data_IF_310853868120
#
_entry.id   IF_310853868120
#
_cell.length_a   1.000
_cell.length_b   1.000
_cell.length_c   1.000
_cell.angle_alpha   90.00
_cell.angle_beta   90.00
_cell.angle_gamma   90.00
#
_symmetry.space_group_name_H-M   'P 1'
#
loop_
_entity.id
_entity.type
_entity.pdbx_description
1 polymer ?
#
# COMPACT_ATOMS: atom_id res chain seq x y z
N UNK A 1 -3.70 -6.32 17.67
CA UNK A 1 -4.46 -7.24 18.75
C UNK A 1 -3.47 -9.21 18.32
N UNK A 2 -3.06 -9.29 19.08
CA UNK A 2 -2.54 -11.04 18.35
C UNK A 2 -3.35 -11.69 18.44
N UNK A 3 -4.67 -11.55 18.17
CA UNK A 3 -5.69 -13.07 17.86
C UNK A 3 -7.16 -12.17 17.21
N UNK A 4 -7.37 -10.95 16.76
CA UNK A 4 -8.12 -10.73 15.91
C UNK A 4 -9.66 -10.57 16.82
N UNK A 5 -9.49 -10.91 17.80
CA UNK A 5 -10.91 -10.33 18.80
C UNK A 5 -11.52 -8.36 18.43
N UNK A 6 -12.70 -8.50 18.51
CA UNK A 6 -13.35 -7.38 18.56
C UNK A 6 -13.35 -6.38 20.15
N UNK A 7 -12.86 -4.95 19.55
CA UNK A 7 -12.78 -5.05 21.71
C UNK A 7 -14.05 -4.53 22.10
N UNK A 8 -13.87 -4.70 23.35
CA UNK A 8 -14.77 -4.84 24.39
C UNK A 8 -15.19 -3.65 24.54
N UNK A 9 -16.88 -3.46 25.01
CA UNK A 9 -17.16 -2.36 25.33
C UNK A 9 -16.23 -1.51 26.90
N UNK A 10 -15.92 -2.18 27.89
CA UNK A 10 -14.62 -1.51 28.94
C UNK A 10 -13.38 -1.08 28.31
N UNK A 11 -13.07 -1.93 27.36
CA UNK A 11 -11.98 -1.63 26.69
C UNK A 11 -12.00 -0.07 25.86
N UNK A 12 -13.42 -0.46 25.27
CA UNK A 12 -13.21 1.02 24.83
C UNK A 12 -13.55 2.29 25.66
N UNK A 13 -14.53 1.74 26.68
CA UNK A 13 -14.60 3.07 28.10
C UNK A 13 -13.41 3.26 28.36
N UNK A 14 -12.08 3.00 28.40
CA UNK A 14 -11.22 2.45 28.85
C UNK A 14 -10.19 3.52 27.63
N UNK A 15 -10.52 3.11 26.45
CA UNK A 15 -9.46 3.84 25.85
C UNK A 15 -10.26 5.24 25.24
N UNK A 16 -11.36 5.84 25.80
CA UNK A 16 -12.14 7.00 25.72
C UNK A 16 -11.44 7.63 26.95
N UNK A 17 -11.71 7.58 28.42
CA UNK A 17 -10.94 7.84 29.17
C UNK A 17 -9.44 8.32 28.76
N UNK A 18 -9.10 7.73 28.46
CA UNK A 18 -7.18 7.66 28.95
C UNK A 18 -7.00 9.07 27.06
N UNK A 19 -7.99 8.91 26.13
CA UNK A 19 -8.28 9.71 25.11
C UNK A 19 -8.38 10.89 25.57
N UNK A 20 -9.69 11.27 26.33
CA UNK A 20 -9.90 12.43 27.12
C UNK A 20 -8.91 13.29 27.60
N UNK A 21 -8.12 12.14 29.16
CA UNK A 21 -6.90 12.68 29.87
C UNK A 21 -5.90 13.14 29.04
N UNK A 22 -5.75 12.57 28.03
CA UNK A 22 -4.39 12.84 26.85
C UNK A 22 -4.52 14.06 26.50
N UNK A 23 -5.71 14.57 25.85
CA UNK A 23 -6.37 15.36 25.23
C UNK A 23 -5.98 16.92 25.96
N UNK A 24 -6.57 16.99 27.35
CA UNK A 24 -5.92 17.65 28.63
C UNK A 24 -4.73 18.40 28.40
N UNK A 25 -3.43 17.70 28.28
CA UNK A 25 -1.88 17.75 28.29
C UNK A 25 -1.75 18.40 26.83
N UNK A 26 -2.33 17.95 25.52
CA UNK A 26 -1.99 18.53 24.21
C UNK A 26 -2.43 17.90 23.57
N UNK A 27 -2.74 19.26 22.09
CA UNK A 27 -4.14 18.90 20.96
C UNK A 27 -3.58 17.38 20.11
N UNK A 28 -2.32 17.49 19.88
CA UNK A 28 -1.64 16.34 19.13
C UNK A 28 -1.20 15.06 20.04
N UNK A 29 -2.30 14.15 19.72
CA UNK A 29 -1.67 12.98 20.51
C UNK A 29 -0.77 12.21 19.93
N UNK A 30 0.09 11.43 21.20
CA UNK A 30 1.17 10.32 20.72
C UNK A 30 1.19 9.21 21.09
N UNK A 31 2.02 8.09 20.34
CA UNK A 31 1.45 6.79 21.45
C UNK A 31 2.14 7.00 22.67
N UNK A 32 2.80 7.56 23.08
CA UNK A 32 3.36 7.49 24.41
C UNK A 32 2.77 8.35 25.13
N UNK A 33 2.03 9.40 25.07
CA UNK A 33 0.51 10.60 25.45
C UNK A 33 -0.26 9.35 25.66
N UNK A 34 -0.70 8.64 24.96
CA UNK A 34 -2.30 8.09 25.22
C UNK A 34 -1.40 6.95 26.27
N UNK A 35 -0.45 6.03 26.19
CA UNK A 35 0.46 5.16 26.49
C UNK A 35 0.59 5.45 28.58
N UNK A 36 0.54 6.76 28.80
CA UNK A 36 1.07 7.47 29.71
C UNK A 36 -0.66 8.00 30.42
N UNK A 37 -1.45 8.36 29.95
CA UNK A 37 -2.75 8.88 30.25
C UNK A 37 -3.78 7.96 30.78
N UNK A 38 -3.10 6.33 30.02
CA UNK A 38 -3.76 5.12 30.28
C UNK A 38 -3.39 4.65 31.49
N UNK A 39 -2.47 5.15 32.41
CA UNK A 39 -1.84 4.98 33.60
C UNK A 39 -2.53 5.62 35.02
N UNK A 40 -2.84 6.86 34.30
CA UNK A 40 -3.19 8.00 35.08
C UNK A 40 -4.50 8.69 35.00
N UNK A 41 -5.54 8.18 34.14
CA UNK A 41 -6.99 8.60 34.20
C UNK A 41 -7.55 7.98 35.27
N UNK A 42 -8.21 8.54 35.79
CA UNK A 42 -9.29 8.08 36.76
C UNK A 42 -10.51 7.09 35.99
N UNK A 43 -10.27 6.02 37.17
CA UNK A 43 -11.08 4.59 36.74
C UNK A 43 -12.22 4.55 37.37
N UNK A 44 -13.22 4.52 37.16
CA UNK A 44 -14.89 3.99 38.14
C UNK A 44 -14.53 2.81 38.96
N UNK A 45 -13.85 1.57 38.47
CA UNK A 45 -13.71 0.27 39.30
C UNK A 45 -12.03 -0.47 39.01
N UNK A 46 -11.74 -1.02 39.38
CA UNK A 46 -10.02 -1.92 39.65
C UNK A 46 -10.24 -2.43 37.91
N UNK A 47 -11.03 -3.19 37.62
CA UNK A 47 -11.03 -3.60 36.29
C UNK A 47 -10.70 -2.97 35.20
N UNK A 48 -11.44 -1.47 35.41
CA UNK A 48 -10.99 -0.53 34.19
C UNK A 48 -9.48 -0.16 34.43
N UNK A 49 -8.82 0.12 35.68
CA UNK A 49 -7.74 0.28 36.21
C UNK A 49 -6.52 -0.67 35.23
N UNK A 50 -6.93 -2.17 35.48
CA UNK A 50 -5.87 -2.93 34.96
C UNK A 50 -6.15 -3.14 33.50
N UNK A 51 -7.21 -3.18 32.90
CA UNK A 51 -7.38 -2.70 31.58
C UNK A 51 -6.27 -1.70 31.32
N UNK A 52 -6.65 -0.41 31.57
CA UNK A 52 -5.71 0.67 31.32
C UNK A 52 -4.25 0.65 31.69
N UNK A 53 -3.71 -0.35 32.59
CA UNK A 53 -2.43 -0.69 32.87
C UNK A 53 -2.16 -1.62 31.84
N UNK A 54 -2.79 -2.93 31.45
CA UNK A 54 -2.19 -4.01 30.63
C UNK A 54 -1.96 -3.22 28.89
N UNK A 55 -3.19 -2.55 28.99
CA UNK A 55 -2.68 -1.70 27.42
C UNK A 55 -1.67 -0.69 27.08
N UNK A 56 -1.10 0.14 28.33
CA UNK A 56 -0.50 1.10 28.18
C UNK A 56 0.85 0.31 28.47
N UNK A 57 1.26 -0.84 28.93
CA UNK A 57 2.43 -1.42 28.69
C UNK A 57 2.62 -2.34 27.05
N UNK A 58 1.84 -2.47 26.79
CA UNK A 58 1.44 -3.10 25.77
C UNK A 58 1.85 -2.28 24.62
N UNK A 59 1.08 -0.64 24.99
CA UNK A 59 1.67 0.66 23.39
C UNK A 59 3.50 1.22 24.23
N UNK A 60 3.77 1.06 25.45
CA UNK A 60 5.40 1.00 25.41
C UNK A 60 6.24 0.44 24.76
N UNK A 61 5.91 -0.53 24.04
CA UNK A 61 6.98 -1.39 23.32
C UNK A 61 6.91 -0.11 21.95
N UNK A 62 6.03 1.15 21.31
CA UNK A 62 5.82 1.67 20.36
C UNK A 62 6.22 2.74 20.33
N UNK A 63 6.81 3.47 22.00
CA UNK A 63 6.99 4.45 22.36
C UNK A 63 8.29 4.75 22.17
N UNK A 64 9.40 3.75 21.91
CA UNK A 64 11.21 4.07 22.15
C UNK A 64 11.52 2.96 21.06
N UNK A 65 12.66 2.83 20.78
CA UNK A 65 13.37 2.55 19.76
C UNK A 65 13.24 2.49 18.16
N UNK A 66 13.06 1.85 17.13
CA UNK A 66 12.71 1.91 15.95
C UNK A 66 11.35 2.52 15.86
N UNK A 67 10.51 1.44 16.33
CA UNK A 67 9.11 1.45 16.24
C UNK A 67 8.65 3.05 16.85
N UNK A 68 9.18 3.90 17.69
CA UNK A 68 8.91 4.58 18.58
C UNK A 68 9.77 6.03 17.38
N UNK A 69 10.29 5.56 16.76
CA UNK A 69 10.81 6.93 15.38
C UNK A 69 10.12 6.89 14.24
N UNK A 70 8.99 5.89 14.32
CA UNK A 70 8.35 5.39 13.11
C UNK A 70 6.91 5.94 13.59
N UNK A 71 6.41 5.82 14.60
CA UNK A 71 5.00 6.15 15.08
C UNK A 71 4.80 7.09 16.00
N UNK A 72 5.77 7.18 16.63
CA UNK A 72 5.18 8.12 18.47
C UNK A 72 5.96 9.46 18.35
N UNK A 73 5.53 10.46 16.98
CA UNK A 73 5.83 11.50 16.41
C UNK A 73 4.62 12.42 16.82
N UNK A 74 4.77 13.66 17.14
CA UNK A 74 4.38 14.69 17.18
C UNK A 74 3.66 15.34 16.00
N UNK A 75 4.45 15.40 14.78
CA UNK A 75 4.57 15.95 13.18
C UNK A 75 4.43 14.67 12.63
N UNK A 76 3.41 14.50 11.34
CA UNK A 76 3.86 13.98 9.98
C UNK A 76 4.29 14.57 9.06
N UNK A 77 5.76 13.76 8.64
CA UNK A 77 6.33 14.52 7.39
C UNK A 77 5.36 13.89 6.31
N UNK A 78 4.55 13.48 6.18
CA UNK A 78 3.60 12.85 5.08
C UNK A 78 2.60 14.20 4.78
N UNK A 79 3.26 14.74 3.00
CA UNK A 79 2.41 15.74 2.58
C UNK A 79 1.74 15.26 1.93
N UNK A 80 0.22 15.17 2.07
CA UNK A 80 -1.24 14.56 1.75
C UNK A 80 -1.67 15.34 0.52
N UNK A 81 -0.87 16.97 0.51
CA UNK A 81 -1.18 17.68 -0.29
C UNK A 81 -0.43 17.91 -1.22
N UNK A 82 0.37 17.03 -1.68
CA UNK A 82 1.33 17.19 -2.90
C UNK A 82 1.02 16.98 -4.49
N UNK A 83 0.99 17.13 -5.48
CA UNK A 83 0.79 16.69 -7.04
C UNK A 83 1.60 15.24 -6.75
N UNK A 84 2.29 14.74 -6.36
CA UNK A 84 2.84 13.41 -6.46
C UNK A 84 3.38 13.62 -5.15
N UNK A 85 2.63 11.85 -4.45
CA UNK A 85 3.42 11.29 -3.00
C UNK A 85 3.96 9.91 -3.30
N UNK A 86 5.19 9.87 -3.03
CA UNK A 86 5.86 8.32 -3.18
C UNK A 86 5.86 7.84 -1.93
N UNK A 87 5.36 6.59 -1.60
CA UNK A 87 5.69 5.94 -0.07
C UNK A 87 6.74 4.51 -0.50
N UNK A 88 7.98 4.76 0.01
CA UNK A 88 8.86 3.79 -0.55
C UNK A 88 8.25 2.82 1.02
N UNK A 89 7.97 1.39 0.53
CA UNK A 89 7.90 0.41 1.37
C UNK A 89 8.82 -0.81 1.72
N UNK A 90 9.91 -0.20 1.08
CA UNK A 90 11.15 -1.41 1.10
C UNK A 90 11.18 -1.65 2.53
N UNK A 91 11.79 -3.56 2.84
CA UNK A 91 12.31 -3.79 4.08
C UNK A 91 11.27 -3.53 4.96
N UNK A 92 9.60 -3.20 4.66
CA UNK A 92 8.72 -3.30 5.68
C UNK A 92 7.94 -4.80 6.01
N UNK A 93 8.48 -5.49 4.99
CA UNK A 93 8.51 -6.93 5.31
C UNK A 93 9.03 -7.89 6.38
N UNK A 94 10.29 -7.26 6.56
CA UNK A 94 10.51 -7.48 7.90
C UNK A 94 10.08 -7.53 8.77
N UNK A 95 9.03 -6.24 9.65
CA UNK A 95 8.48 -6.29 10.27
C UNK A 95 6.71 -6.26 10.75
N UNK A 96 6.32 -7.75 10.18
CA UNK A 96 4.51 -7.57 9.83
C UNK A 96 4.04 -6.93 10.79
N UNK A 97 4.49 -6.77 12.26
CA UNK A 97 3.45 -5.66 13.08
C UNK A 97 3.70 -3.94 12.50
N UNK A 98 4.23 -3.93 11.87
CA UNK A 98 4.72 -2.61 11.80
C UNK A 98 4.12 -2.38 10.02
N UNK A 99 4.17 -3.46 9.57
CA UNK A 99 3.53 -3.49 8.01
C UNK A 99 1.96 -3.21 8.00
N UNK A 100 1.08 -4.05 8.70
CA UNK A 100 -0.33 -3.73 9.27
C UNK A 100 -0.56 -1.94 9.82
N UNK A 101 0.02 -1.38 10.63
CA UNK A 101 0.08 0.09 11.00
C UNK A 101 -0.03 0.45 9.95
N UNK A 102 1.27 0.52 9.49
CA UNK A 102 1.26 1.59 7.87
C UNK A 102 0.29 1.36 7.02
N UNK A 103 -0.08 -0.02 6.77
CA UNK A 103 -1.27 -0.46 5.88
C UNK A 103 -2.78 0.82 6.02
N UNK A 104 -2.74 0.34 7.43
CA UNK A 104 -3.43 1.73 7.85
C UNK A 104 -3.53 2.87 7.62
N UNK A 105 -2.09 3.35 8.23
CA UNK A 105 -2.07 4.51 7.83
C UNK A 105 -2.12 5.10 6.13
N UNK A 106 -1.89 4.07 5.11
CA UNK A 106 -1.87 4.38 3.88
C UNK A 106 -3.33 4.28 3.09
N UNK A 107 -3.93 3.73 4.09
CA UNK A 107 -5.37 3.82 3.51
C UNK A 107 -6.36 4.78 3.77
N UNK A 108 -5.51 5.39 5.14
CA UNK A 108 -6.91 6.92 5.51
C UNK A 108 -6.03 8.04 4.72
N UNK A 109 -4.43 7.64 4.85
CA UNK A 109 -3.99 8.85 3.52
C UNK A 109 -4.60 8.74 2.52
N UNK A 110 -4.78 7.54 1.63
CA UNK A 110 -5.37 7.68 0.40
C UNK A 110 -7.12 8.03 0.57
N UNK A 111 -7.79 7.86 1.52
CA UNK A 111 -9.43 8.11 1.42
C UNK A 111 -9.34 9.58 1.35
N UNK A 112 -8.04 10.49 2.92
CA UNK A 112 -7.68 12.17 2.66
C UNK A 112 -7.67 12.62 1.45
N UNK A 113 -6.52 12.11 0.67
CA UNK A 113 -6.45 12.70 -1.02
C UNK A 113 -7.91 12.29 -1.60
N UNK A 114 -8.53 11.33 -0.97
CA UNK A 114 -9.68 11.49 -2.68
C UNK A 114 -11.03 12.03 -2.40
N UNK A 115 -10.51 12.18 -1.25
CA UNK A 115 -11.87 13.16 -0.43
C UNK A 115 -11.10 14.84 -0.45
N UNK A 116 -10.07 15.10 -0.76
CA UNK A 116 -9.49 16.41 -0.64
C UNK A 116 -9.52 17.06 -2.30
N UNK A 117 -9.84 18.24 -2.44
CA UNK A 117 -10.12 18.36 -3.64
C UNK A 117 -11.05 17.69 -4.93
N UNK A 118 -12.20 18.17 -4.41
CA UNK A 118 -13.50 17.31 -5.02
C UNK A 118 -13.12 18.06 -6.86
N UNK A 119 -13.44 17.04 -7.86
CA UNK A 119 -13.01 17.55 -8.96
C UNK A 119 -11.84 17.27 -9.83
N UNK A 120 -10.55 17.01 -8.78
CA UNK A 120 -9.48 16.63 -9.07
C UNK A 120 -8.97 15.11 -9.54
N UNK A 121 -8.69 14.58 -10.67
CA UNK A 121 -8.33 13.05 -10.87
C UNK A 121 -7.07 12.85 -10.25
N UNK A 122 -7.48 12.02 -9.58
CA UNK A 122 -5.95 11.09 -8.52
C UNK A 122 -6.05 9.95 -9.59
N UNK A 123 -4.42 9.21 -8.96
CA UNK A 123 -4.00 8.04 -9.68
C UNK A 123 -3.37 7.11 -8.25
N UNK A 124 -4.03 6.03 -7.57
CA UNK A 124 -3.19 5.61 -6.88
C UNK A 124 -2.17 4.43 -7.33
N UNK A 125 -1.15 4.43 -7.27
CA UNK A 125 0.20 3.54 -7.64
C UNK A 125 0.72 2.50 -6.54
N UNK A 126 0.30 1.18 -7.02
CA UNK A 126 0.71 0.39 -5.89
C UNK A 126 1.73 -0.18 -7.00
N UNK A 127 3.55 -0.21 -6.60
CA UNK A 127 4.41 -0.86 -7.68
C UNK A 127 5.27 -1.97 -6.76
N UNK A 128 5.17 -3.40 -6.75
CA UNK A 128 5.81 -4.50 -6.35
C UNK A 128 5.43 -4.56 -5.11
N UNK A 129 3.91 -4.50 -4.85
CA UNK A 129 3.22 -4.34 -3.69
C UNK A 129 2.79 -5.75 -2.88
N UNK A 130 3.28 -6.89 -3.24
CA UNK A 130 3.75 -8.28 -2.84
C UNK A 130 3.24 -8.28 -1.39
N UNK A 131 4.16 -7.54 -0.73
CA UNK A 131 3.67 -7.91 0.64
C UNK A 131 2.67 -7.64 1.44
N UNK A 132 1.86 -6.60 0.63
CA UNK A 132 0.87 -6.66 0.71
C UNK A 132 -0.40 -7.32 0.84
N UNK A 133 -0.48 -7.64 -0.66
CA UNK A 133 -1.17 -8.70 -1.36
C UNK A 133 -1.08 -10.33 -0.22
N UNK A 134 0.01 -10.53 0.08
CA UNK A 134 0.33 -11.39 1.28
C UNK A 134 -0.33 -11.25 2.43
N UNK A 135 -0.39 -10.48 3.10
CA UNK A 135 -0.92 -9.80 4.27
C UNK A 135 -2.95 -9.60 3.55
N UNK A 136 -3.65 -10.48 4.77
CA UNK A 136 -4.76 -10.86 4.73
C UNK A 136 -5.62 -9.05 5.13
N UNK A 137 -5.39 -8.12 5.59
CA UNK A 137 -5.91 -7.04 5.76
C UNK A 137 -5.42 -6.03 3.94
N UNK A 138 -4.33 -6.03 4.41
CA UNK A 138 -3.46 -5.66 2.98
C UNK A 138 -4.23 -5.72 1.46
N UNK A 139 -4.48 -7.34 1.34
CA UNK A 139 -5.28 -8.17 0.03
C UNK A 139 -6.82 -7.13 0.41
N UNK A 140 -7.08 -7.61 1.23
CA UNK A 140 -9.00 -6.99 1.38
C UNK A 140 -8.81 -5.57 0.83
N UNK A 141 -7.82 -4.95 1.52
CA UNK A 141 -7.69 -3.31 1.01
C UNK A 141 -7.41 -2.90 0.35
N UNK A 142 -6.65 -3.59 -0.69
CA UNK A 142 -6.37 -3.62 -2.35
C UNK A 142 -8.13 -3.83 -2.75
N UNK A 143 -8.33 -4.80 -2.55
CA UNK A 143 -9.55 -4.97 -3.05
C UNK A 143 -10.48 -4.00 -3.12
N UNK A 144 -10.92 -3.06 -1.90
CA UNK A 144 -11.76 -2.46 -1.53
C UNK A 144 -11.29 -1.44 -2.21
N UNK A 145 -10.46 -0.56 -2.46
CA UNK A 145 -9.73 0.71 -2.87
C UNK A 145 -10.24 0.08 -4.75
N UNK A 146 -10.11 -0.81 -5.23
CA UNK A 146 -10.07 -1.13 -6.85
C UNK A 146 -11.96 -1.00 -6.77
N UNK A 147 -12.48 -1.41 -6.00
CA UNK A 147 -14.37 -1.16 -6.05
C UNK A 147 -14.56 0.34 -5.93
N UNK A 148 -14.47 0.88 -4.94
CA UNK A 148 -14.62 2.25 -4.55
C UNK A 148 -13.86 3.65 -5.30
N UNK A 149 -12.94 3.59 -5.39
CA UNK A 149 -11.94 5.09 -6.00
C UNK A 149 -12.63 5.07 -6.94
N UNK A 150 -13.26 4.67 -8.04
CA UNK A 150 -13.88 5.40 -9.08
C UNK A 150 -15.29 6.33 -8.17
N UNK A 151 -16.07 6.20 -7.15
CA UNK A 151 -16.31 6.73 -6.94
C UNK A 151 -16.56 8.39 -6.45
N UNK A 152 -15.19 8.49 -6.23
CA UNK A 152 -13.86 9.66 -5.98
C UNK A 152 -13.77 9.88 -7.06
N UNK A 153 -13.83 9.75 -8.34
CA UNK A 153 -13.09 10.44 -9.27
C UNK A 153 -11.57 9.80 -9.50
N UNK A 154 -11.07 8.89 -8.89
CA UNK A 154 -10.15 8.13 -8.56
C UNK A 154 -9.45 6.87 -9.43
N UNK A 155 -8.44 6.81 -10.18
CA UNK A 155 -7.72 5.23 -10.47
C UNK A 155 -7.14 4.77 -9.95
N UNK A 156 -7.09 3.45 -9.96
CA UNK A 156 -5.93 2.65 -9.35
C UNK A 156 -5.01 1.65 -10.30
N UNK A 157 -4.11 2.13 -10.17
CA UNK A 157 -2.67 0.80 -10.71
C UNK A 157 -1.77 -0.20 -10.06
N UNK A 158 -2.02 -1.72 -9.91
CA UNK A 158 -1.26 -2.41 -9.29
C UNK A 158 -0.28 -3.00 -10.52
N UNK A 159 0.90 -3.11 -10.16
CA UNK A 159 2.08 -3.01 -11.17
C UNK A 159 3.14 -4.46 -10.19
N UNK A 160 3.23 -5.52 -11.20
CA UNK A 160 3.70 -6.71 -10.29
C UNK A 160 4.40 -7.03 -11.91
N UNK A 161 6.03 -7.68 -11.24
CA UNK A 161 6.57 -8.77 -12.42
C UNK A 161 6.32 -10.16 -12.25
N UNK A 162 5.59 -10.57 -10.94
CA UNK A 162 5.46 -12.27 -10.84
C UNK A 162 3.46 -12.15 -10.87
N UNK A 163 3.15 -12.35 -11.56
CA UNK A 163 1.70 -12.91 -11.59
C UNK A 163 0.66 -13.85 -10.63
N UNK A 164 1.85 -14.71 -10.25
CA UNK A 164 1.23 -14.96 -8.57
C UNK A 164 1.25 -14.26 -7.44
N UNK A 165 1.71 -13.31 -7.52
CA UNK A 165 1.91 -12.18 -6.60
C UNK A 165 0.45 -12.24 -6.23
N UNK A 166 -0.22 -11.87 -7.46
CA UNK A 166 -1.99 -11.67 -7.62
C UNK A 166 -2.46 -12.52 -6.69
N UNK A 167 -2.31 -13.97 -6.43
CA UNK A 167 -2.81 -15.13 -6.09
C UNK A 167 -2.29 -15.61 -4.38
N UNK A 168 -1.30 -14.33 -4.09
CA UNK A 168 -1.09 -14.79 -2.59
C UNK A 168 -2.33 -14.29 -1.92
N UNK A 169 -2.66 -13.65 -2.77
CA UNK A 169 -5.00 -12.95 -1.81
C UNK A 169 -5.95 -14.07 -2.48
N UNK A 170 -6.65 -13.97 -1.11
CA UNK A 170 -7.82 -14.65 -1.71
C UNK A 170 -8.73 -14.27 -2.24
N UNK A 171 -8.51 -12.42 -2.51
CA UNK A 171 -9.35 -11.16 -2.38
C UNK A 171 -9.01 -11.08 -4.74
N UNK A 172 -8.37 -11.58 -4.80
CA UNK A 172 -7.66 -11.31 -6.37
C UNK A 172 -8.75 -11.39 -7.41
N UNK A 173 -9.99 -12.33 -7.54
CA UNK A 173 -10.51 -12.37 -8.31
C UNK A 173 -11.65 -11.12 -8.28
N UNK A 174 -11.70 -10.28 -6.85
CA UNK A 174 -12.42 -9.07 -6.64
C UNK A 174 -11.58 -7.64 -7.42
N UNK A 175 -10.21 -8.11 -7.09
CA UNK A 175 -9.24 -6.76 -7.96
C UNK A 175 -9.40 -6.96 -9.88
N UNK A 176 -9.38 -8.12 -10.29
CA UNK A 176 -9.28 -8.36 -11.68
C UNK A 176 -11.02 -7.90 -12.00
N UNK A 177 -11.90 -8.20 -11.11
CA UNK A 177 -13.17 -8.07 -11.79
C UNK A 177 -13.39 -6.54 -12.02
N UNK A 178 -12.63 -5.70 -11.11
CA UNK A 178 -12.78 -4.50 -11.09
C UNK A 178 -11.73 -3.80 -11.92
N UNK A 179 -11.23 -4.33 -12.48
CA UNK A 179 -9.79 -4.10 -13.11
C UNK A 179 -10.29 -3.78 -14.57
N UNK A 180 -10.56 -2.31 -15.50
CA UNK A 180 -11.08 -2.27 -16.39
C UNK A 180 -9.73 -2.21 -17.73
N UNK A 181 -8.73 -2.22 -17.20
CA UNK A 181 -7.68 -2.44 -18.03
C UNK A 181 -6.01 -3.05 -17.87
N UNK A 182 -5.57 -4.18 -18.42
CA UNK A 182 -4.71 -4.84 -18.22
C UNK A 182 -3.44 -4.09 -19.42
N UNK A 183 -2.21 -4.11 -18.61
CA UNK A 183 -1.21 -3.60 -19.38
C UNK A 183 -0.61 -4.80 -19.59
N UNK A 184 0.25 -5.78 -20.11
CA UNK A 184 0.81 -7.21 -20.18
C UNK A 184 2.15 -6.79 -20.92
N UNK A 185 3.40 -6.67 -20.22
CA UNK A 185 4.35 -6.34 -21.49
C UNK A 185 5.03 -8.00 -21.14
N UNK A 186 5.83 -8.04 -22.09
CA UNK A 186 7.05 -9.38 -22.53
C UNK A 186 7.02 -10.09 -20.54
N UNK A 187 5.98 -11.27 -20.86
CA UNK A 187 6.73 -12.07 -19.97
C UNK A 187 7.47 -13.06 -19.55
N UNK A 188 8.03 -13.69 -18.74
CA UNK A 188 9.73 -14.43 -18.95
C UNK A 188 8.94 -16.11 -19.75
N UNK A 189 9.90 -16.52 -20.45
CA UNK A 189 9.62 -17.92 -20.63
C UNK A 189 9.34 -18.84 -19.99
N UNK A 190 9.62 -18.36 -18.65
CA UNK A 190 9.55 -19.69 -17.15
C UNK A 190 8.28 -20.04 -16.78
N UNK A 191 7.56 -19.10 -17.54
CA UNK A 191 5.99 -18.67 -16.26
C UNK A 191 5.16 -19.70 -16.91
N UNK A 192 4.30 -20.92 -16.37
CA UNK A 192 3.24 -21.37 -17.48
C UNK A 192 2.12 -20.96 -18.02
N UNK A 193 1.62 -21.10 -18.94
CA UNK A 193 0.63 -20.56 -19.75
C UNK A 193 -0.71 -20.70 -19.05
N UNK A 194 -1.15 -21.99 -18.63
CA UNK A 194 -2.15 -21.97 -17.83
C UNK A 194 -2.29 -21.13 -16.48
N UNK A 195 -1.60 -21.08 -15.84
CA UNK A 195 -1.09 -20.02 -14.63
C UNK A 195 -1.61 -18.40 -14.78
N UNK A 196 -0.91 -17.65 -16.30
CA UNK A 196 -1.09 -16.76 -16.31
C UNK A 196 -2.55 -16.72 -17.21
N UNK A 197 -3.46 -17.13 -18.23
CA UNK A 197 -4.61 -17.49 -18.44
C UNK A 197 -5.38 -16.92 -17.36
N UNK A 198 -5.39 -18.77 -16.58
CA UNK A 198 -6.82 -18.51 -15.24
C UNK A 198 -6.04 -16.72 -14.44
N UNK A 199 -4.73 -17.01 -14.41
CA UNK A 199 -4.47 -15.70 -13.29
C UNK A 199 -4.88 -13.85 -13.76
N UNK A 200 -5.07 -13.91 -15.31
CA UNK A 200 -5.11 -12.62 -16.03
C UNK A 200 -6.44 -12.72 -17.08
N UNK A 201 -7.89 -14.32 -16.83
CA UNK A 201 -8.61 -14.28 -17.77
C UNK A 201 -8.52 -14.13 -18.79
N UNK A 202 -7.44 -14.96 -19.28
CA UNK A 202 -6.68 -14.57 -21.05
C UNK A 202 -7.20 -15.84 -21.96
N UNK A 203 -7.59 -15.43 -22.69
CA UNK A 203 -8.18 -16.06 -24.09
C UNK A 203 -6.58 -17.01 -24.82
N UNK A 204 -7.20 -17.43 -25.75
CA UNK A 204 -6.00 -18.26 -26.56
C UNK A 204 -4.94 -17.24 -27.62
N UNK A 205 -5.73 -16.30 -27.61
CA UNK A 205 -5.35 -15.36 -28.97
C UNK A 205 -4.53 -14.15 -28.42
N UNK A 206 -5.17 -13.78 -26.86
CA UNK A 206 -4.32 -13.00 -26.54
C UNK A 206 -2.88 -13.51 -25.82
N UNK A 207 -3.14 -14.94 -25.46
CA UNK A 207 -1.50 -15.19 -25.04
C UNK A 207 -0.44 -15.60 -26.08
N UNK A 208 -1.13 -15.76 -27.32
CA UNK A 208 -0.78 -15.73 -28.51
C UNK A 208 -0.07 -14.57 -29.05
N UNK A 209 -0.48 -13.17 -28.51
CA UNK A 209 -0.17 -11.68 -28.83
C UNK A 209 1.10 -12.04 -27.39
N UNK A 210 0.79 -12.33 -26.14
CA UNK A 210 2.03 -12.00 -24.88
C UNK A 210 2.98 -12.57 -25.40
N UNK A 211 3.26 -14.04 -26.55
CA UNK A 211 4.01 -14.74 -26.48
C UNK A 211 5.11 -14.45 -27.43
N UNK A 212 4.45 -12.86 -28.51
CA UNK A 212 5.09 -12.58 -29.39
C UNK A 212 5.63 -11.29 -28.93
N UNK A 213 5.13 -10.74 -28.00
CA UNK A 213 5.92 -9.43 -27.51
C UNK A 213 7.39 -9.06 -27.47
N UNK A 214 8.05 -8.80 -27.71
CA UNK A 214 9.25 -8.14 -27.84
C UNK A 214 9.78 -6.47 -27.47
N UNK A 215 10.85 -6.60 -26.69
CA UNK A 215 11.20 -5.67 -25.94
C UNK A 215 13.13 -5.28 -26.28
N UNK A 216 13.63 -3.84 -27.28
CA UNK A 216 14.94 -3.98 -27.14
C UNK A 216 15.02 -2.48 -26.70
N UNK A 217 15.83 -2.71 -25.50
CA UNK A 217 16.53 -2.20 -24.03
C UNK A 217 17.05 -0.51 -24.91
N UNK A 218 16.29 0.47 -24.22
CA UNK A 218 16.34 1.92 -24.69
C UNK A 218 15.69 2.33 -26.07
N UNK A 219 15.14 1.16 -26.68
CA UNK A 219 14.63 1.41 -28.19
C UNK A 219 12.89 1.39 -28.23
N UNK A 220 12.32 0.21 -27.35
CA UNK A 220 11.07 0.01 -27.05
C UNK A 220 10.27 -0.98 -26.20
N UNK A 221 9.22 -1.29 -26.06
CA UNK A 221 9.02 -2.49 -25.14
C UNK A 221 7.80 -2.59 -25.69
N UNK A 222 7.15 -3.71 -26.03
CA UNK A 222 5.67 -3.79 -26.36
C UNK A 222 4.97 -4.27 -25.47
N UNK A 223 3.32 -4.29 -25.29
CA UNK A 223 2.74 -3.70 -24.25
C UNK A 223 1.45 -4.16 -25.14
N UNK A 224 1.05 -5.77 -24.63
CA UNK A 224 -0.70 -5.86 -24.41
C UNK A 224 -1.43 -5.03 -23.74
N UNK A 225 -2.44 -4.56 -24.54
CA UNK A 225 -3.14 -3.49 -23.53
C UNK A 225 -4.81 -4.34 -23.74
N UNK A 226 -5.23 -5.10 -22.94
CA UNK A 226 -6.81 -5.66 -22.77
C UNK A 226 -7.40 -4.45 -21.96
N UNK A 227 -8.53 -3.74 -22.88
CA UNK A 227 -9.69 -3.16 -21.86
C UNK A 227 -11.06 -3.31 -22.94
N UNK A 228 -11.73 -2.02 -23.32
CA UNK A 228 -12.29 -2.56 -23.93
C UNK A 228 -12.34 -2.83 -25.53
N UNK A 229 -11.16 -2.66 -25.80
CA UNK A 229 -10.66 -3.42 -26.73
C UNK A 229 -9.21 -3.87 -26.37
N UNK A 230 -8.79 -4.93 -27.31
CA UNK A 230 -7.50 -6.03 -27.22
C UNK A 230 -6.64 -5.00 -28.31
N UNK A 231 -5.62 -5.01 -27.96
CA UNK A 231 -4.42 -4.72 -29.21
C UNK A 231 -3.26 -4.08 -28.41
N UNK A 232 -2.13 -4.86 -29.42
CA UNK A 232 -0.53 -4.33 -28.59
C UNK A 232 -0.16 -3.21 -29.40
N UNK A 233 0.54 -2.70 -27.85
CA UNK A 233 1.13 -1.25 -28.54
C UNK A 233 2.55 -1.03 -28.24
N UNK A 234 2.90 -0.05 -28.87
CA UNK A 234 4.43 -0.15 -28.83
C UNK A 234 4.92 1.15 -28.21
N UNK A 235 5.68 0.94 -26.62
CA UNK A 235 6.24 2.22 -26.03
C UNK A 235 7.51 2.23 -26.41
N UNK A 236 7.85 4.17 -27.16
CA UNK A 236 9.10 4.13 -27.20
C UNK A 236 9.49 4.98 -26.65
N UNK A 237 10.40 5.06 -25.77
CA UNK A 237 11.07 5.79 -24.14
C UNK A 237 11.53 7.11 -25.10
N UNK A 238 11.71 8.56 -24.57
CA UNK A 238 12.58 9.54 -25.20
C UNK A 238 13.80 9.36 -24.08
N UNK A 239 14.71 10.05 -24.75
CA UNK A 239 15.94 9.79 -24.24
C UNK A 239 15.71 10.13 -22.64
N UNK A 240 15.33 11.30 -22.14
CA UNK A 240 15.22 11.78 -20.67
C UNK A 240 13.84 10.81 -20.02
N UNK A 241 12.94 10.02 -20.77
CA UNK A 241 12.28 8.69 -20.15
C UNK A 241 12.84 8.02 -19.93
N UNK A 242 13.64 7.49 -20.26
CA UNK A 242 14.97 5.85 -20.71
C UNK A 242 15.70 6.34 -19.37
N UNK A 243 16.49 7.61 -19.12
CA UNK A 243 17.56 7.82 -17.90
C UNK A 243 16.93 7.68 -16.57
N UNK A 244 15.72 8.98 -16.68
CA UNK A 244 14.80 8.61 -15.45
C UNK A 244 14.52 7.19 -14.61
N UNK A 245 13.77 6.28 -15.57
CA UNK A 245 13.41 5.27 -15.39
C UNK A 245 14.63 3.69 -15.60
N UNK A 246 15.58 4.75 -16.13
CA UNK A 246 16.73 2.81 -15.72
C UNK A 246 17.52 2.65 -14.35
N UNK A 247 17.03 1.56 -13.88
CA UNK A 247 17.46 0.35 -12.51
C UNK A 247 18.95 -0.15 -13.02
N UNK A 248 19.14 -0.32 -14.54
CA UNK A 248 20.18 -0.97 -14.69
C UNK A 248 21.38 -0.09 -14.26
N UNK A 249 22.44 -1.00 -13.78
CA UNK A 249 23.51 -0.65 -12.68
C UNK A 249 24.59 0.25 -14.13
N UNK A 250 24.94 -0.35 -15.04
CA UNK A 250 25.82 0.18 -15.95
C UNK A 250 25.45 1.76 -16.45
N UNK A 251 23.68 1.61 -16.69
CA UNK A 251 23.30 3.22 -17.04
C UNK A 251 23.53 3.69 -16.02
N UNK A 252 22.85 3.69 -14.27
CA UNK A 252 23.61 4.50 -13.31
C UNK A 252 24.93 4.89 -13.14
N UNK A 253 25.82 4.07 -13.74
CA UNK A 253 27.31 4.70 -13.73
C UNK A 253 28.03 5.86 -14.16
N UNK A 254 27.25 5.77 -15.34
CA UNK A 254 27.16 6.62 -16.63
C UNK A 254 26.37 7.47 -16.39
N UNK A 255 25.39 8.00 -15.62
CA UNK A 255 24.11 9.16 -15.20
C UNK A 255 25.04 9.28 -14.25
N UNK A 256 25.66 8.74 -13.26
CA UNK A 256 26.72 9.26 -12.10
C UNK A 256 27.76 10.18 -12.68
N UNK A 257 28.83 9.78 -13.89
CA UNK A 257 29.38 10.74 -14.04
C UNK A 257 29.30 11.54 -14.68
N UNK A 258 27.86 11.95 -15.29
CA UNK A 258 27.39 12.87 -16.29
C UNK A 258 26.96 14.04 -15.24
N UNK A 259 26.50 14.21 -13.89
CA UNK A 259 25.76 14.45 -13.22
C UNK A 259 27.27 14.95 -11.86
N UNK A 260 28.10 14.07 -11.95
CA UNK A 260 29.28 14.71 -11.12
C UNK A 260 29.82 15.82 -11.52
#
# INVERSE_FOLDING_TARGET
REEGRTTQNDEKIVIGLALDKARERQEVLTIGSVAAALREAEYDNATYREIGLRMSRHLERWTSGLHGRLLNNTRTCLKVNASIAAIDLKDLENYPEITRIFLFYITEMIWSACQANPGCKKMIIFDEVWALLGDETGGRLISELYRTLRKYGAGIMSVSQDISDFKLTRHHAGILANTGTLFILKLSSAINDSEIRSALNLNDREMELIRQLDQVKGEYAEVLVKGVETFVARVKPTPLEYWIASSDWADREKLAQVIA
#
